data_IF_404096595728
#
_entry.id   IF_404096595728
#
_cell.length_a   1.000
_cell.length_b   1.000
_cell.length_c   1.000
_cell.angle_alpha   90.00
_cell.angle_beta   90.00
_cell.angle_gamma   90.00
#
_symmetry.space_group_name_H-M   'P 1'
#
loop_
_entity.id
_entity.type
_entity.pdbx_description
1 polymer ?
#
# COMPACT_ATOMS: atom_id res chain seq x y z
N UNK A 1 13.75 -4.37 -28.19
CA UNK A 1 13.66 -5.55 -27.47
C UNK A 1 14.45 -5.70 -25.89
N UNK A 2 15.55 -5.05 -25.25
CA UNK A 2 15.93 -4.94 -24.22
C UNK A 2 14.52 -4.35 -23.28
N UNK A 3 13.72 -3.44 -23.50
CA UNK A 3 12.96 -2.66 -22.79
C UNK A 3 11.34 -3.73 -22.92
N UNK A 4 11.05 -4.42 -23.41
CA UNK A 4 10.08 -5.49 -23.07
C UNK A 4 10.92 -6.58 -22.15
N UNK A 5 11.82 -6.59 -22.15
CA UNK A 5 12.68 -7.28 -20.76
C UNK A 5 12.50 -7.10 -19.37
N UNK A 6 12.83 -5.55 -19.30
CA UNK A 6 12.65 -4.80 -18.50
C UNK A 6 10.86 -4.61 -17.65
N UNK A 7 10.32 -4.47 -18.82
CA UNK A 7 8.85 -4.21 -18.31
C UNK A 7 8.69 -5.89 -18.08
N UNK A 8 8.81 -6.72 -18.59
CA UNK A 8 8.19 -8.24 -18.07
C UNK A 8 9.37 -8.74 -16.40
N UNK A 9 10.25 -8.25 -16.79
CA UNK A 9 10.88 -8.60 -15.32
C UNK A 9 10.21 -7.82 -14.18
N UNK A 10 9.66 -6.47 -14.39
CA UNK A 10 8.99 -6.03 -13.23
C UNK A 10 7.99 -6.68 -13.33
N UNK A 11 7.18 -6.58 -14.44
CA UNK A 11 5.96 -7.44 -13.69
C UNK A 11 5.98 -8.89 -12.94
N UNK A 12 7.10 -9.46 -13.75
CA UNK A 12 7.21 -10.55 -12.75
C UNK A 12 7.75 -10.91 -11.52
N UNK A 13 8.03 -9.39 -11.13
CA UNK A 13 8.59 -8.97 -9.51
C UNK A 13 7.51 -8.63 -8.81
N UNK A 14 6.48 -7.85 -9.39
CA UNK A 14 5.07 -7.82 -8.96
C UNK A 14 4.39 -8.89 -8.93
N UNK A 15 3.76 -9.68 -10.21
CA UNK A 15 3.27 -10.90 -9.84
C UNK A 15 4.13 -11.96 -7.97
N UNK A 16 5.51 -11.80 -8.03
CA UNK A 16 6.18 -12.90 -7.08
C UNK A 16 5.47 -12.05 -5.75
N UNK A 17 5.51 -10.76 -5.65
CA UNK A 17 5.31 -10.00 -4.51
C UNK A 17 3.32 -10.02 -4.30
N UNK A 18 2.57 -9.92 -4.80
CA UNK A 18 1.22 -10.26 -4.90
C UNK A 18 1.09 -11.40 -4.28
N UNK A 19 1.97 -12.56 -4.95
CA UNK A 19 1.26 -14.29 -4.73
C UNK A 19 1.67 -13.97 -3.08
N UNK A 20 3.02 -13.61 -3.01
CA UNK A 20 3.49 -13.33 -1.42
C UNK A 20 2.21 -12.94 -0.19
N UNK A 21 2.11 -11.57 -0.89
CA UNK A 21 0.53 -10.97 0.06
C UNK A 21 -0.70 -11.93 0.35
N UNK A 22 -0.54 -12.77 -1.30
CA UNK A 22 -1.63 -13.44 -1.00
C UNK A 22 -1.64 -14.42 0.00
N UNK A 23 -0.45 -15.24 0.21
CA UNK A 23 -0.26 -16.74 0.93
C UNK A 23 -0.27 -15.95 2.60
N UNK A 24 0.20 -14.56 2.64
CA UNK A 24 0.74 -13.92 4.35
C UNK A 24 -0.94 -13.64 4.81
N UNK A 25 -1.81 -13.07 3.78
CA UNK A 25 -3.46 -12.80 3.82
C UNK A 25 -3.88 -14.12 3.95
N UNK A 26 -3.62 -15.15 3.16
CA UNK A 26 -4.61 -16.83 3.58
C UNK A 26 -4.07 -17.44 5.15
N UNK A 27 -2.85 -17.03 5.89
CA UNK A 27 -2.51 -17.36 6.83
C UNK A 27 -3.23 -16.32 7.63
N UNK A 28 -3.21 -15.10 7.52
CA UNK A 28 -3.71 -14.20 8.91
C UNK A 28 -5.41 -14.56 8.54
N UNK A 29 -6.17 -14.74 7.39
CA UNK A 29 -7.66 -15.16 7.62
C UNK A 29 -7.76 -16.48 8.51
N UNK A 30 -6.61 -17.51 8.21
CA UNK A 30 -6.93 -18.75 8.62
C UNK A 30 -6.41 -18.59 10.05
N UNK A 31 -5.73 -17.58 10.95
CA UNK A 31 -5.54 -17.32 12.39
C UNK A 31 -6.88 -16.46 12.58
N UNK A 32 -7.42 -15.81 12.13
CA UNK A 32 -8.49 -15.00 11.96
C UNK A 32 -10.05 -15.82 12.52
N UNK A 33 -10.24 -16.96 11.54
CA UNK A 33 -11.15 -17.95 11.50
C UNK A 33 -11.03 -19.01 12.74
N UNK A 34 -9.71 -18.96 13.13
CA UNK A 34 -9.82 -20.38 14.51
C UNK A 34 -9.88 -19.24 15.72
N UNK A 35 -9.44 -17.89 15.80
CA UNK A 35 -9.70 -17.57 17.15
C UNK A 35 -11.66 -17.11 17.49
N UNK A 36 -12.09 -16.91 16.00
CA UNK A 36 -13.53 -16.36 15.76
C UNK A 36 -14.31 -18.00 15.93
N UNK A 37 -13.77 -19.02 16.28
CA UNK A 37 -14.21 -20.77 16.09
C UNK A 37 -14.07 -20.67 17.34
N UNK A 38 -12.83 -20.27 18.00
CA UNK A 38 -12.68 -20.31 19.75
C UNK A 38 -13.55 -19.36 20.25
N UNK A 39 -13.80 -18.00 20.05
CA UNK A 39 -14.58 -17.03 20.68
C UNK A 39 -16.24 -17.77 21.04
N UNK A 40 -16.46 -18.10 20.01
CA UNK A 40 -17.79 -18.66 19.64
C UNK A 40 -18.22 -20.15 20.82
N UNK A 41 -16.83 -20.82 20.88
CA UNK A 41 -16.84 -21.72 21.53
C UNK A 41 -16.80 -21.47 23.33
N UNK A 42 -16.00 -20.48 23.17
CA UNK A 42 -16.40 -19.82 24.54
C UNK A 42 -17.44 -19.57 25.19
N UNK A 43 -18.24 -18.85 23.94
CA UNK A 43 -19.60 -17.94 24.32
C UNK A 43 -20.71 -19.12 24.88
N UNK A 44 -20.89 -20.40 23.91
CA UNK A 44 -21.35 -21.39 24.34
C UNK A 44 -21.38 -22.37 25.29
N UNK A 45 -19.62 -22.22 26.02
CA UNK A 45 -19.47 -22.88 26.88
C UNK A 45 -19.75 -21.82 28.75
N UNK A 46 -19.66 -20.88 28.19
CA UNK A 46 -20.21 -19.76 29.18
C UNK A 46 -22.16 -19.49 29.69
N UNK A 47 -22.34 -19.75 28.05
CA UNK A 47 -23.92 -19.56 28.56
C UNK A 47 -24.49 -21.20 29.28
N UNK A 48 -24.03 -22.07 29.09
CA UNK A 48 -24.31 -23.53 29.19
C UNK A 48 -23.93 -23.33 30.46
N UNK A 49 -22.65 -22.92 31.25
CA UNK A 49 -22.21 -22.89 32.75
C UNK A 49 -23.54 -21.90 33.42
N UNK A 50 -23.65 -21.01 32.89
CA UNK A 50 -24.49 -20.41 33.48
C UNK A 50 -25.86 -20.74 33.98
N UNK A 51 -26.59 -21.34 32.88
CA UNK A 51 -27.94 -22.03 33.24
C UNK A 51 -27.52 -23.73 34.25
N UNK A 52 -26.14 -24.15 34.19
CA UNK A 52 -26.63 -25.05 35.42
C UNK A 52 -26.02 -24.24 36.78
N UNK A 53 -25.94 -23.08 36.69
CA UNK A 53 -25.57 -22.28 37.86
C UNK A 53 -27.22 -22.18 38.13
N UNK A 54 -27.68 -21.80 37.89
CA UNK A 54 -29.38 -21.18 37.51
C UNK A 54 -30.46 -22.65 37.94
N UNK A 55 -29.52 -23.49 37.64
CA UNK A 55 -30.25 -24.82 38.08
C UNK A 55 -29.92 -25.05 39.29
N UNK A 56 -28.74 -25.27 39.80
CA UNK A 56 -28.04 -25.29 40.94
C UNK A 56 -28.49 -24.77 41.90
N UNK A 57 -28.77 -23.29 41.99
CA UNK A 57 -29.66 -22.96 42.84
C UNK A 57 -30.97 -22.94 42.92
N UNK A 58 -31.95 -23.21 41.86
CA UNK A 58 -33.30 -23.94 42.26
C UNK A 58 -33.05 -24.74 43.18
N UNK A 59 -32.18 -26.32 43.00
CA UNK A 59 -32.47 -27.68 43.42
C UNK A 59 -30.97 -27.60 44.92
N UNK A 60 -30.37 -26.86 45.04
CA UNK A 60 -29.26 -26.90 46.19
C UNK A 60 -29.13 -24.72 46.89
N UNK A 61 -30.01 -24.78 47.42
CA UNK A 61 -29.94 -23.29 47.85
C UNK A 61 -28.99 -22.95 48.53
N UNK A 62 -28.46 -23.95 49.32
CA UNK A 62 -27.00 -23.87 50.93
C UNK A 62 -25.52 -24.40 50.26
N UNK A 63 -25.19 -24.07 48.85
CA UNK A 63 -23.93 -24.46 48.51
C UNK A 63 -23.26 -23.17 48.15
N UNK A 64 -21.96 -22.81 48.41
CA UNK A 64 -21.32 -22.06 48.29
C UNK A 64 -21.03 -21.98 46.81
N UNK A 65 -21.69 -20.54 46.40
CA UNK A 65 -21.17 -20.04 44.42
C UNK A 65 -19.61 -19.52 44.17
N UNK A 66 -19.58 -20.70 43.49
CA UNK A 66 -17.91 -20.70 42.85
C UNK A 66 -17.77 -19.76 42.00
N UNK A 67 -16.48 -19.37 42.34
CA UNK A 67 -15.68 -17.88 42.02
C UNK A 67 -15.31 -18.27 40.04
N UNK A 68 -15.61 -17.53 39.68
CA UNK A 68 -15.08 -17.99 37.85
C UNK A 68 -14.39 -16.78 37.74
N UNK A 69 -12.89 -17.09 36.92
CA UNK A 69 -12.25 -15.60 37.29
C UNK A 69 -12.55 -14.79 35.77
N UNK A 70 -11.73 -14.25 35.38
CA UNK A 70 -12.20 -12.84 34.40
C UNK A 70 -12.49 -13.17 32.93
N UNK A 71 -13.36 -13.36 33.04
CA UNK A 71 -13.62 -14.56 32.06
C UNK A 71 -14.40 -13.28 30.61
N UNK A 72 -14.30 -12.07 31.35
CA UNK A 72 -14.71 -10.78 30.19
C UNK A 72 -13.34 -10.16 29.78
N UNK A 73 -12.70 -10.49 30.45
CA UNK A 73 -11.02 -9.98 30.14
C UNK A 73 -10.86 -10.81 28.95
N UNK A 74 -10.65 -12.11 29.15
CA UNK A 74 -10.66 -12.81 27.96
C UNK A 74 -11.49 -12.95 26.54
N UNK A 75 -12.53 -12.79 26.56
CA UNK A 75 -13.29 -12.58 25.90
C UNK A 75 -12.93 -10.81 24.93
N UNK A 76 -12.64 -10.20 25.99
CA UNK A 76 -12.04 -8.55 25.35
C UNK A 76 -11.06 -8.82 24.83
N UNK A 77 -9.78 -9.31 24.83
CA UNK A 77 -8.77 -9.96 24.18
C UNK A 77 -8.62 -10.56 22.88
N UNK A 78 -9.71 -11.96 23.00
CA UNK A 78 -9.69 -12.18 21.89
C UNK A 78 -10.90 -11.27 20.74
N UNK A 79 -11.61 -10.62 21.22
CA UNK A 79 -12.32 -9.72 20.08
C UNK A 79 -11.28 -8.63 20.20
N UNK A 80 -10.13 -7.87 20.77
CA UNK A 80 -9.34 -6.95 19.81
C UNK A 80 -8.32 -7.61 19.20
N UNK A 81 -7.82 -9.21 19.59
CA UNK A 81 -6.83 -9.73 18.34
C UNK A 81 -7.76 -10.04 17.22
N UNK A 82 -8.68 -10.41 16.84
CA UNK A 82 -9.43 -10.48 15.42
C UNK A 82 -9.51 -9.46 15.44
N UNK A 83 -9.88 -8.15 15.75
CA UNK A 83 -9.90 -6.82 15.74
C UNK A 83 -8.58 -6.19 14.67
N UNK A 84 -7.69 -6.65 15.48
CA UNK A 84 -6.49 -6.63 14.94
C UNK A 84 -5.90 -7.33 13.39
N UNK A 85 -6.50 -8.36 13.40
CA UNK A 85 -6.41 -9.50 12.23
C UNK A 85 -6.95 -8.92 11.37
N UNK A 86 -8.19 -8.08 11.54
CA UNK A 86 -9.03 -7.70 10.56
C UNK A 86 -8.44 -6.21 9.60
N UNK A 87 -7.70 -5.40 10.51
CA UNK A 87 -7.40 -4.35 9.66
C UNK A 87 -5.82 -4.55 9.09
N UNK A 88 -5.23 -5.93 9.55
CA UNK A 88 -4.15 -6.34 8.53
C UNK A 88 -4.61 -7.01 7.29
N UNK A 89 -5.88 -7.58 7.31
CA UNK A 89 -6.21 -8.30 6.30
C UNK A 89 -7.01 -7.12 5.22
N UNK A 90 -7.47 -5.89 5.44
CA UNK A 90 -7.29 -4.86 5.27
C UNK A 90 -6.51 -3.99 4.39
N UNK A 91 -4.86 -3.88 4.96
CA UNK A 91 -4.08 -3.39 4.90
C UNK A 91 -3.37 -4.09 3.51
N UNK A 92 -3.27 -5.58 3.88
CA UNK A 92 -2.76 -6.41 2.97
C UNK A 92 -4.06 -6.43 1.32
N UNK A 93 -5.14 -6.79 1.66
CA UNK A 93 -6.01 -6.15 0.52
C UNK A 93 -5.81 -4.99 -0.42
N UNK A 94 -5.21 -3.91 0.47
CA UNK A 94 -5.49 -2.39 -0.20
C UNK A 94 -4.39 -2.73 -1.17
N UNK A 95 -3.08 -2.92 -0.47
CA UNK A 95 -1.67 -3.11 -1.09
C UNK A 95 -1.96 -4.29 -2.09
N UNK A 96 -2.44 -5.06 -2.14
CA UNK A 96 -2.74 -6.29 -3.39
C UNK A 96 -3.47 -5.93 -4.70
N UNK A 97 -4.70 -4.83 -4.39
CA UNK A 97 -5.31 -3.89 -5.33
C UNK A 97 -4.32 -3.45 -5.96
N UNK A 98 -3.68 -2.48 -5.19
CA UNK A 98 -2.67 -1.18 -6.09
C UNK A 98 -1.67 -2.39 -6.95
N UNK A 99 -0.86 -3.43 -6.48
CA UNK A 99 -0.18 -4.36 -7.37
C UNK A 99 -0.34 -4.87 -8.64
N UNK A 100 -2.01 -5.16 -8.26
CA UNK A 100 -2.68 -5.66 -9.18
C UNK A 100 -2.76 -4.59 -10.47
N UNK A 101 -3.53 -3.48 -9.49
CA UNK A 101 -3.25 -1.96 -10.91
C UNK A 101 -2.13 -1.75 -11.72
N UNK A 102 -0.55 -1.51 -11.02
CA UNK A 102 0.46 -1.61 -11.52
C UNK A 102 0.46 -2.92 -12.48
N UNK A 103 0.49 -4.51 -12.16
CA UNK A 103 0.75 -5.45 -13.28
C UNK A 103 -0.53 -5.10 -14.46
N UNK A 104 -1.56 -4.60 -14.12
CA UNK A 104 -2.28 -4.05 -15.50
C UNK A 104 -1.73 -2.90 -16.38
N UNK A 105 -1.10 -2.64 -15.37
CA UNK A 105 -0.42 -0.97 -15.71
C UNK A 105 0.72 -1.41 -16.97
N UNK A 106 1.48 -2.22 -16.40
CA UNK A 106 2.91 -2.90 -17.23
C UNK A 106 2.36 -3.47 -18.12
N UNK A 107 1.26 -4.51 -18.18
CA UNK A 107 0.84 -5.46 -19.39
C UNK A 107 0.35 -4.14 -20.52
N UNK A 108 -0.04 -3.28 -20.18
CA UNK A 108 -0.70 -2.08 -21.54
C UNK A 108 -0.09 -1.92 -22.16
N UNK A 109 1.40 -1.42 -21.51
CA UNK A 109 2.34 -0.60 -21.32
C UNK A 109 3.49 -1.49 -22.28
N UNK A 110 3.61 -2.67 -21.88
CA UNK A 110 4.67 -3.79 -22.52
C UNK A 110 3.27 -4.35 -23.97
N UNK A 111 2.55 -3.86 -24.19
CA UNK A 111 1.26 -3.91 -25.38
C UNK A 111 1.36 -3.20 -26.80
N UNK A 112 1.31 -1.75 -25.62
CA UNK A 112 1.73 -0.48 -26.81
C UNK A 112 3.24 -0.64 -26.79
N UNK A 113 4.12 -0.93 -26.65
CA UNK A 113 5.40 -0.59 -26.63
C UNK A 113 5.85 -1.95 -27.49
N UNK A 114 5.23 -3.11 -28.34
CA UNK A 114 5.24 -4.05 -28.39
C UNK A 114 4.98 -3.52 -30.11
N UNK A 115 4.12 -2.38 -30.12
CA UNK A 115 3.79 -1.71 -31.68
C UNK A 115 4.07 -0.33 -31.72
N UNK A 116 4.71 0.20 -30.86
CA UNK A 116 5.38 1.72 -31.08
C UNK A 116 6.43 2.19 -29.86
N UNK A 117 7.96 2.21 -30.36
CA UNK A 117 8.46 2.71 -28.85
C UNK A 117 9.39 1.59 -27.99
N UNK A 118 10.89 1.71 -28.38
CA UNK A 118 11.68 1.53 -27.33
C UNK A 118 11.75 2.02 -26.26
N UNK A 119 12.41 1.93 -25.16
CA UNK A 119 12.59 2.68 -23.47
C UNK A 119 13.85 2.04 -23.54
N UNK A 120 14.68 3.57 -23.21
CA UNK A 120 16.01 3.48 -22.68
C UNK A 120 16.06 2.99 -21.07
N UNK A 121 17.47 3.05 -20.59
CA UNK A 121 18.08 2.78 -19.52
C UNK A 121 17.68 4.20 -18.78
N UNK A 122 17.60 4.83 -19.47
CA UNK A 122 17.64 6.98 -19.00
C UNK A 122 16.04 7.04 -18.17
N UNK A 123 16.08 7.50 -17.05
CA UNK A 123 15.47 7.74 -16.45
C UNK A 123 14.28 9.18 -16.51
N UNK A 124 15.00 9.92 -17.70
CA UNK A 124 14.52 11.27 -18.10
C UNK A 124 12.81 10.43 -19.56
N UNK A 125 13.60 9.73 -19.97
CA UNK A 125 12.16 8.79 -20.42
C UNK A 125 11.36 7.99 -19.88
N UNK A 126 12.11 7.37 -18.97
CA UNK A 126 10.86 6.50 -17.92
C UNK A 126 10.01 7.31 -16.96
N UNK A 127 10.36 8.69 -16.73
CA UNK A 127 9.24 9.50 -16.39
C UNK A 127 8.70 10.56 -17.17
N UNK A 128 8.81 10.41 -18.42
CA UNK A 128 8.33 11.06 -19.46
C UNK A 128 6.84 10.15 -19.74
N UNK A 129 7.67 8.91 -19.57
CA UNK A 129 6.26 8.00 -19.79
C UNK A 129 5.19 8.00 -18.73
N UNK A 130 5.99 7.63 -17.36
CA UNK A 130 5.05 7.91 -16.49
C UNK A 130 3.77 9.17 -16.45
N UNK A 131 4.29 10.56 -16.61
CA UNK A 131 4.03 11.59 -16.97
C UNK A 131 2.71 11.63 -17.90
N UNK A 132 3.15 11.10 -19.01
CA UNK A 132 2.05 10.79 -20.29
C UNK A 132 1.13 9.69 -20.04
N UNK A 133 1.71 9.18 -19.30
CA UNK A 133 -0.06 7.86 -18.57
C UNK A 133 -1.41 8.52 -17.90
N UNK A 134 -0.19 9.51 -16.95
CA UNK A 134 -1.03 10.12 -15.85
C UNK A 134 -2.18 11.51 -16.25
N UNK A 135 -1.20 12.06 -17.60
CA UNK A 135 -1.83 13.16 -18.57
C UNK A 135 -3.01 12.40 -19.04
N UNK A 136 -2.93 11.06 -19.33
CA UNK A 136 -4.06 9.91 -20.18
C UNK A 136 -5.42 10.22 -19.08
N UNK A 137 -4.88 9.75 -18.14
CA UNK A 137 -5.99 9.27 -16.80
C UNK A 137 -6.60 10.52 -16.39
N UNK A 138 -5.97 11.72 -15.87
CA UNK A 138 -6.40 12.65 -14.90
C UNK A 138 -6.07 13.96 -16.03
N UNK A 139 -6.96 13.99 -17.27
CA UNK A 139 -7.06 15.05 -18.56
C UNK A 139 -7.41 16.83 -18.22
N UNK A 140 -8.01 16.59 -16.48
CA UNK A 140 -8.33 17.67 -16.05
C UNK A 140 -7.17 18.57 -14.68
N UNK A 141 -5.58 17.67 -14.81
CA UNK A 141 -4.69 17.90 -14.04
C UNK A 141 -3.34 17.87 -15.34
N UNK A 142 -2.80 19.62 -14.69
CA UNK A 142 -1.64 19.18 -15.36
C UNK A 142 -0.33 19.06 -15.54
N UNK A 143 0.28 18.25 -15.77
CA UNK A 143 1.75 17.77 -15.22
C UNK A 143 2.81 18.20 -15.90
N UNK A 144 4.00 18.87 -15.53
CA UNK A 144 4.85 19.54 -15.78
C UNK A 144 6.31 19.01 -15.03
N UNK A 145 6.97 18.73 -15.85
CA UNK A 145 8.41 18.41 -15.82
C UNK A 145 9.46 18.72 -15.57
N UNK A 146 10.25 19.67 -14.56
CA UNK A 146 12.11 19.80 -14.24
C UNK A 146 12.97 18.80 -14.01
N UNK A 147 13.93 18.70 -15.48
CA UNK A 147 14.82 17.59 -14.98
C UNK A 147 15.70 18.86 -15.27
N UNK A 148 17.04 18.51 -13.83
CA UNK A 148 18.74 19.17 -14.09
C UNK A 148 19.20 18.63 -15.09
N UNK A 149 19.89 19.07 -15.69
CA UNK A 149 20.31 18.61 -17.33
C UNK A 149 21.38 17.02 -17.02
N UNK A 150 20.76 15.92 -17.69
CA UNK A 150 21.68 14.84 -18.04
C UNK A 150 20.86 13.52 -18.03
N UNK A 151 21.43 12.58 -19.03
CA UNK A 151 20.89 11.75 -19.44
C UNK A 151 21.15 10.42 -18.47
N UNK A 152 20.41 9.58 -17.85
CA UNK A 152 20.71 9.67 -16.45
C UNK A 152 20.61 7.62 -16.12
N UNK A 153 21.79 6.83 -16.27
CA UNK A 153 21.27 5.26 -16.52
C UNK A 153 21.15 4.81 -15.53
N UNK A 154 19.99 4.46 -15.10
CA UNK A 154 19.55 3.58 -13.71
C UNK A 154 18.85 2.32 -14.14
N UNK A 155 19.17 1.56 -12.46
CA UNK A 155 19.02 -0.02 -12.60
C UNK A 155 17.03 -0.07 -12.92
N UNK A 156 17.21 -1.08 -13.33
CA UNK A 156 15.70 -1.94 -13.76
C UNK A 156 15.07 -1.69 -12.40
N UNK A 157 15.23 -1.80 -11.16
CA UNK A 157 14.84 -2.15 -10.13
C UNK A 157 14.49 -1.06 -9.45
N UNK A 158 15.64 0.13 -9.63
CA UNK A 158 15.21 1.93 -8.98
C UNK A 158 14.38 2.52 -9.85
N UNK A 159 14.26 2.08 -10.84
CA UNK A 159 13.36 2.70 -12.20
C UNK A 159 11.87 1.94 -11.88
N UNK A 160 11.81 0.65 -11.71
CA UNK A 160 10.65 0.23 -10.94
C UNK A 160 9.56 0.77 -9.91
N UNK A 161 10.80 0.77 -8.80
CA UNK A 161 10.30 1.45 -7.58
C UNK A 161 10.06 2.66 -7.54
N UNK A 162 10.63 3.90 -8.39
CA UNK A 162 10.24 4.99 -8.69
C UNK A 162 8.96 5.07 -9.20
N UNK A 163 8.50 4.56 -10.57
CA UNK A 163 7.28 4.47 -11.04
C UNK A 163 6.10 4.87 -10.27
N UNK A 164 6.62 3.26 -9.51
CA UNK A 164 5.29 2.70 -8.20
C UNK A 164 5.15 4.28 -7.16
N UNK A 165 6.43 4.43 -6.47
CA UNK A 165 6.11 5.90 -6.18
C UNK A 165 5.77 6.91 -6.37
N UNK A 166 6.14 7.32 -7.36
CA UNK A 166 5.07 8.93 -8.03
C UNK A 166 3.71 8.48 -8.38
N UNK A 167 3.37 7.54 -9.23
CA UNK A 167 2.43 7.12 -9.73
C UNK A 167 1.48 6.74 -8.18
N UNK A 168 1.47 6.19 -7.72
CA UNK A 168 0.61 6.00 -5.91
C UNK A 168 0.18 7.44 -5.35
N UNK A 169 2.04 8.12 -5.23
CA UNK A 169 1.57 9.34 -4.23
C UNK A 169 0.62 10.60 -5.46
N UNK A 170 1.10 10.74 -6.57
CA UNK A 170 0.27 11.64 -7.41
C UNK A 170 -1.39 10.88 -7.31
N UNK A 171 -1.83 9.43 -7.82
CA UNK A 171 -3.09 9.37 -7.82
C UNK A 171 -3.46 9.36 -6.75
N UNK A 172 -2.90 9.31 -4.77
CA UNK A 172 -4.07 9.27 -3.63
C UNK A 172 -4.08 10.66 -3.21
N UNK A 173 -2.96 11.68 -4.16
CA UNK A 173 -3.04 13.38 -3.95
C UNK A 173 -3.84 13.55 -4.27
N UNK A 174 -4.25 13.15 -6.01
CA UNK A 174 -5.67 13.85 -6.70
C UNK A 174 -7.01 13.29 -6.31
N UNK A 175 -6.67 11.99 -5.57
CA UNK A 175 -8.16 11.57 -5.16
C UNK A 175 -8.59 12.27 -3.69
N UNK A 176 -7.67 12.96 -3.14
CA UNK A 176 -8.02 13.52 -1.65
C UNK A 176 -7.62 15.41 -1.31
N UNK A 177 -7.12 15.70 -2.40
CA UNK A 177 -7.14 17.43 -2.53
C UNK A 177 -7.44 17.75 -4.15
N UNK A 178 -8.58 18.62 -3.80
CA UNK A 178 -8.72 19.76 -5.08
C UNK A 178 -7.27 19.96 -5.95
N UNK A 179 -6.93 20.21 -6.60
CA UNK A 179 -5.64 20.40 -7.51
C UNK A 179 -5.92 20.78 -9.12
N UNK A 180 -5.22 21.22 -9.64
CA UNK A 180 -4.81 21.50 -11.05
C UNK A 180 -4.13 21.45 -11.60
N UNK A 181 -2.74 21.02 -10.91
CA UNK A 181 -1.48 20.94 -11.69
C UNK A 181 -0.64 20.35 -10.55
N UNK A 182 0.51 19.16 -11.44
CA UNK A 182 1.47 18.36 -10.76
C UNK A 182 2.63 19.05 -10.90
N UNK A 183 3.53 19.45 -10.27
CA UNK A 183 5.34 20.03 -10.95
C UNK A 183 5.97 18.67 -10.38
N UNK A 184 6.99 18.53 -11.02
CA UNK A 184 7.76 16.70 -10.58
C UNK A 184 9.06 17.44 -11.10
N UNK A 185 9.86 18.05 -10.02
CA UNK A 185 11.22 18.63 -10.12
C UNK A 185 12.01 17.26 -9.74
N UNK A 186 13.48 17.40 -10.55
CA UNK A 186 14.16 15.84 -10.51
C UNK A 186 15.63 16.47 -10.30
N UNK A 187 16.31 16.40 -9.21
CA UNK A 187 17.45 17.15 -9.07
C UNK A 187 18.24 16.14 -8.92
N UNK A 188 19.59 15.64 -9.88
CA UNK A 188 20.75 14.69 -9.48
C UNK A 188 21.42 15.35 -8.98
N UNK A 189 21.83 15.17 -7.37
CA UNK A 189 22.94 15.83 -6.47
C UNK A 189 23.85 14.38 -6.34
N UNK A 190 24.98 14.16 -6.79
CA UNK A 190 26.40 13.30 -6.49
C UNK A 190 26.12 12.40 -6.77
N UNK A 191 25.48 11.06 -5.94
CA UNK A 191 25.25 10.21 -6.07
C UNK A 191 23.56 9.67 -5.42
N UNK A 192 22.88 11.00 -5.40
CA UNK A 192 21.65 10.68 -5.23
C UNK A 192 20.51 11.25 -6.65
N UNK A 193 19.23 10.86 -6.11
CA UNK A 193 18.46 11.73 -7.02
C UNK A 193 17.22 12.03 -6.03
N UNK A 194 17.21 13.39 -5.99
CA UNK A 194 15.95 14.08 -5.03
C UNK A 194 14.78 14.21 -6.05
N UNK A 195 13.52 13.85 -6.15
CA UNK A 195 12.56 14.16 -6.47
C UNK A 195 11.92 14.49 -5.55
N UNK A 196 11.15 15.43 -6.25
CA UNK A 196 9.75 16.52 -5.18
C UNK A 196 8.88 16.97 -5.77
N UNK A 197 7.73 16.52 -5.72
CA UNK A 197 6.35 16.51 -6.44
C UNK A 197 5.35 17.65 -5.93
N UNK A 198 5.71 18.30 -6.36
CA UNK A 198 4.55 19.71 -5.75
C UNK A 198 3.12 19.87 -6.25
N UNK A 199 2.09 19.67 -5.81
CA UNK A 199 0.99 19.71 -5.92
C UNK A 199 0.23 21.17 -5.56
N UNK A 200 -0.31 21.46 -7.08
CA UNK A 200 -0.88 22.86 -7.30
C UNK A 200 -2.33 23.18 -7.51
N UNK A 201 -3.01 24.48 -6.76
CA UNK A 201 -4.24 25.18 -7.58
C UNK A 201 -4.15 26.38 -7.70
N UNK A 202 -4.40 26.92 -8.82
CA UNK A 202 -4.22 28.47 -8.87
C UNK A 202 -3.02 28.90 -8.58
N UNK A 203 -1.42 28.36 -8.78
CA UNK A 203 -0.22 28.71 -8.85
C UNK A 203 0.00 28.05 -7.29
N UNK A 204 -0.97 27.85 -6.84
CA UNK A 204 -0.59 28.02 -4.78
C UNK A 204 -0.18 26.12 -4.84
N UNK A 205 1.11 26.23 -3.97
CA UNK A 205 0.93 25.12 -3.63
C UNK A 205 0.71 24.26 -2.10
N UNK A 206 -0.05 23.43 -2.92
CA UNK A 206 -1.25 22.95 -1.52
C UNK A 206 -0.37 21.74 -0.24
N UNK A 207 0.36 21.14 -1.48
CA UNK A 207 1.72 20.18 -0.74
C UNK A 207 2.55 19.91 -1.31
N UNK A 208 3.26 19.10 -0.84
CA UNK A 208 4.52 18.35 -1.61
C UNK A 208 5.21 17.52 -1.32
N UNK A 209 6.13 16.13 -1.94
CA UNK A 209 6.60 15.25 -1.23
C UNK A 209 7.92 15.39 -2.31
N UNK A 210 8.90 14.94 -0.93
CA UNK A 210 10.22 15.34 -1.56
C UNK A 210 10.74 13.27 -1.22
N UNK A 211 11.24 13.02 -1.96
CA UNK A 211 11.86 11.77 -2.14
C UNK A 211 13.67 11.54 -2.68
N UNK A 212 14.24 10.60 -1.72
CA UNK A 212 15.54 11.24 -1.93
C UNK A 212 16.16 9.68 -2.30
N UNK A 213 16.86 9.35 -3.07
CA UNK A 213 16.88 8.00 -3.83
C UNK A 213 18.79 7.62 -4.28
N UNK A 214 19.12 6.77 -3.05
CA UNK A 214 20.29 6.82 -3.23
C UNK A 214 20.56 5.80 -4.30
N UNK A 215 21.80 5.63 -5.03
CA UNK A 215 22.19 4.98 -6.20
C UNK A 215 23.01 3.45 -5.50
N UNK A 216 23.70 3.83 -4.26
CA UNK A 216 24.02 2.65 -3.54
C UNK A 216 22.96 2.11 -2.25
N UNK A 217 21.83 2.24 -1.62
CA UNK A 217 21.19 1.52 -0.84
C UNK A 217 19.62 1.97 -0.65
N UNK A 218 18.99 0.96 -0.39
CA UNK A 218 17.60 1.02 -0.35
C UNK A 218 16.80 2.52 0.42
N UNK A 219 15.87 3.26 -0.34
CA UNK A 219 14.64 4.20 -0.04
C UNK A 219 15.50 4.87 1.52
N UNK A 220 15.65 5.81 1.82
CA UNK A 220 15.67 7.02 3.03
C UNK A 220 14.48 7.68 2.78
N UNK A 221 13.41 7.40 3.74
CA UNK A 221 12.71 8.40 4.71
C UNK A 221 11.56 9.61 3.81
N UNK A 222 10.28 9.49 3.69
CA UNK A 222 9.46 10.33 3.60
C UNK A 222 9.17 11.76 4.23
N UNK A 223 9.87 12.40 4.34
CA UNK A 223 9.37 13.62 5.33
C UNK A 223 8.42 14.36 4.76
N UNK A 224 6.98 14.56 5.47
CA UNK A 224 6.04 15.55 5.21
C UNK A 224 5.85 16.67 6.25
N UNK A 225 6.07 17.93 6.11
CA UNK A 225 5.24 19.20 6.83
C UNK A 225 4.50 19.02 6.44
N UNK A 226 3.52 19.12 8.03
CA UNK A 226 2.07 19.58 8.14
C UNK A 226 2.15 21.03 8.31
N UNK A 227 1.42 21.93 7.49
CA UNK A 227 1.55 23.29 7.22
C UNK A 227 0.33 23.38 8.34
N UNK A 228 1.04 23.94 9.67
CA UNK A 228 0.30 24.94 10.50
C UNK A 228 0.18 26.00 10.08
N UNK A 229 -1.34 26.30 9.74
CA UNK A 229 -1.76 27.72 9.13
C UNK A 229 -3.16 28.12 9.62
#
# INVERSE_FOLDING_TARGET
>A
MKDVVMFEKLREYLTKEYMRLSEEREDILSQKIRLETEESNNKDLFFNRKKIEERKRIFYPFTNTIYFGNEKEEEKEKSNQIHKLEINVNSIDDSMKEIKEYITFIQSMVKEKEDNFGVSDDLKEMLLAVVSFLENQYSHIEFLTDFDEGNMITSTEFNGNLIRILTYTISSTIESIEMDSVIIDVKHIEDKINITLYMLLEDEVLDYYTYDFNFVNRICNTEKKENDQ
#
